data_IF_862164670753
#
_entry.id   IF_862164670753
#
_cell.length_a   1.000
_cell.length_b   1.000
_cell.length_c   1.000
_cell.angle_alpha   90.00
_cell.angle_beta   90.00
_cell.angle_gamma   90.00
#
_symmetry.space_group_name_H-M   'P 1'
#
loop_
_entity.id
_entity.type
_entity.pdbx_description
1 polymer ?
#
# COMPACT_ATOMS: atom_id res chain seq x y z
N UNK A 1 -4.46 6.28 47.54
CA UNK A 1 -4.42 5.00 46.75
C UNK A 1 -4.69 4.94 45.42
N UNK A 2 -3.11 4.60 44.51
CA UNK A 2 -3.80 4.88 43.07
C UNK A 2 -4.59 3.93 42.28
N UNK A 3 -5.45 3.79 41.39
CA UNK A 3 -4.98 3.46 40.34
C UNK A 3 -5.49 4.39 39.15
N UNK A 4 -4.48 4.75 38.09
CA UNK A 4 -5.45 5.37 36.84
C UNK A 4 -5.32 3.98 35.88
N UNK A 5 -6.23 3.61 35.01
CA UNK A 5 -6.37 2.71 34.08
C UNK A 5 -6.12 3.61 33.39
N UNK A 6 -4.00 3.24 33.23
CA UNK A 6 -3.76 3.46 31.70
C UNK A 6 -4.39 2.88 30.60
N UNK A 7 -5.56 3.23 29.97
CA UNK A 7 -5.12 2.66 28.20
C UNK A 7 -4.46 3.35 27.55
N UNK A 8 -3.78 2.33 27.57
CA UNK A 8 -2.71 2.00 26.51
C UNK A 8 -2.55 1.80 25.51
N UNK A 9 -3.30 3.28 24.65
CA UNK A 9 -3.29 3.62 23.16
C UNK A 9 -1.78 3.38 22.66
N UNK A 10 -1.39 2.77 22.49
CA UNK A 10 0.06 2.25 21.61
C UNK A 10 0.09 3.22 20.78
N UNK A 11 0.62 4.34 20.72
CA UNK A 11 0.27 5.18 19.48
C UNK A 11 1.31 4.23 18.79
N UNK A 12 0.96 3.08 17.97
CA UNK A 12 1.54 2.25 16.70
C UNK A 12 2.17 3.09 16.14
N UNK A 13 3.45 3.01 15.95
CA UNK A 13 4.43 3.96 15.10
C UNK A 13 3.75 4.12 13.74
N UNK A 14 2.93 4.95 13.76
CA UNK A 14 2.26 4.62 12.01
C UNK A 14 3.37 4.68 10.82
N UNK A 15 3.12 3.71 10.70
CA UNK A 15 4.16 3.10 9.69
C UNK A 15 3.59 3.00 8.54
N UNK A 16 4.11 2.87 7.18
CA UNK A 16 3.58 1.95 6.06
C UNK A 16 3.10 0.56 5.97
N UNK A 17 1.84 0.43 5.62
CA UNK A 17 0.97 -0.54 5.83
C UNK A 17 1.21 -0.81 4.11
N UNK A 18 0.40 -2.19 3.91
CA UNK A 18 0.38 -2.98 2.80
C UNK A 18 -0.96 -1.87 1.78
N UNK A 19 -1.75 -1.52 2.46
CA UNK A 19 -2.68 -0.43 2.50
C UNK A 19 -2.47 0.84 1.84
N UNK A 20 -1.49 1.45 2.47
CA UNK A 20 -1.02 2.81 2.28
C UNK A 20 0.04 2.72 1.64
N UNK A 21 0.63 1.67 1.07
CA UNK A 21 1.43 1.40 0.06
C UNK A 21 0.92 0.67 -1.61
N UNK A 22 -0.20 0.50 -1.32
CA UNK A 22 -1.15 0.34 -2.58
C UNK A 22 -2.31 1.79 -2.94
N UNK A 23 -2.15 2.65 -1.66
CA UNK A 23 -2.95 3.83 -2.21
C UNK A 23 -1.72 4.58 -2.91
N UNK A 24 -0.34 4.70 -2.52
CA UNK A 24 0.75 5.38 -3.01
C UNK A 24 0.90 4.62 -4.47
N UNK A 25 0.94 3.84 -5.01
CA UNK A 25 0.74 2.89 -6.08
C UNK A 25 -0.53 4.06 -6.91
N UNK A 26 -0.99 3.76 -6.49
CA UNK A 26 -2.54 4.55 -6.96
C UNK A 26 -2.70 5.66 -7.28
N UNK A 27 -1.81 6.45 -6.72
CA UNK A 27 -1.45 8.14 -6.73
C UNK A 27 -0.65 7.89 -8.06
N UNK A 28 0.46 7.12 -7.73
CA UNK A 28 1.42 7.52 -8.67
C UNK A 28 1.24 6.68 -10.40
N UNK A 29 -0.15 6.06 -10.14
CA UNK A 29 -0.68 5.47 -11.14
C UNK A 29 -1.32 6.69 -12.23
N UNK A 30 -1.96 7.80 -11.52
CA UNK A 30 -2.80 8.77 -12.07
C UNK A 30 -2.34 9.76 -12.15
N UNK A 31 -1.63 10.53 -10.99
CA UNK A 31 -0.56 11.29 -11.43
C UNK A 31 0.52 11.42 -11.99
N UNK A 32 1.35 10.85 -12.43
CA UNK A 32 2.11 10.34 -12.48
C UNK A 32 3.61 10.35 -11.61
N UNK A 33 4.68 9.93 -12.25
CA UNK A 33 6.20 10.13 -11.61
C UNK A 33 6.31 11.59 -11.54
N UNK A 34 5.88 12.76 -11.65
CA UNK A 34 6.16 13.95 -11.68
C UNK A 34 5.81 14.71 -10.99
N UNK A 35 4.42 14.40 -10.50
CA UNK A 35 3.11 15.34 -10.08
C UNK A 35 3.63 14.88 -8.44
N UNK A 36 4.60 14.43 -7.55
CA UNK A 36 4.80 14.37 -6.24
C UNK A 36 3.97 14.89 -5.20
N UNK A 37 3.63 16.42 -5.67
CA UNK A 37 2.58 16.69 -4.50
C UNK A 37 1.40 16.83 -4.54
N UNK A 38 0.87 16.28 -6.06
CA UNK A 38 -0.88 15.52 -5.68
C UNK A 38 -0.48 14.22 -5.43
N UNK A 39 0.50 13.54 -5.53
CA UNK A 39 0.43 12.09 -4.70
C UNK A 39 0.09 12.15 -3.60
N UNK A 40 1.35 13.20 -3.29
CA UNK A 40 1.25 13.61 -1.63
C UNK A 40 -0.26 13.66 -0.83
N UNK A 41 -0.71 14.69 -1.66
CA UNK A 41 -2.21 15.30 -1.01
C UNK A 41 -3.02 14.32 -1.15
N UNK A 42 -2.98 13.61 -2.40
CA UNK A 42 -4.03 12.31 -2.31
C UNK A 42 -3.90 11.39 -0.97
N UNK A 43 -2.85 10.59 -1.16
CA UNK A 43 -2.18 9.98 0.19
C UNK A 43 -2.66 10.26 1.37
N UNK A 44 -2.42 11.55 1.88
CA UNK A 44 -2.88 12.40 2.86
C UNK A 44 -4.11 12.36 3.51
N UNK A 45 -5.01 12.25 2.03
CA UNK A 45 -6.61 12.28 2.03
C UNK A 45 -6.94 10.81 2.29
N UNK A 46 -5.98 9.86 1.98
CA UNK A 46 -7.25 8.75 2.54
C UNK A 46 -6.30 7.79 3.27
N UNK A 47 -4.98 8.28 3.97
CA UNK A 47 -4.42 7.71 5.31
C UNK A 47 -4.12 8.73 6.50
N UNK A 48 -4.29 7.36 7.46
CA UNK A 48 -4.07 8.32 8.68
C UNK A 48 -2.30 8.23 9.51
N UNK A 49 -1.75 8.54 7.95
CA UNK A 49 -0.39 8.00 8.21
C UNK A 49 0.26 9.46 9.15
N UNK A 50 1.29 10.24 9.36
CA UNK A 50 1.81 11.11 9.93
C UNK A 50 2.17 12.12 9.00
N UNK A 51 2.11 13.22 8.51
CA UNK A 51 2.28 14.30 7.85
C UNK A 51 3.97 14.28 7.24
N UNK A 52 4.91 13.78 8.54
CA UNK A 52 5.97 13.74 7.99
C UNK A 52 6.32 12.97 7.31
N UNK A 53 5.56 11.83 7.23
CA UNK A 53 5.87 10.64 6.40
C UNK A 53 5.31 10.44 4.86
N UNK A 54 4.42 11.28 4.65
CA UNK A 54 3.41 11.25 3.70
C UNK A 54 3.84 12.61 3.15
N UNK A 55 5.01 13.56 3.67
CA UNK A 55 5.65 14.34 1.85
C UNK A 55 5.84 14.23 1.02
N UNK A 56 5.85 14.76 -0.13
CA UNK A 56 5.98 14.35 -1.70
C UNK A 56 7.39 13.60 -1.70
N UNK A 57 8.60 14.05 -1.11
CA UNK A 57 10.03 13.63 -0.68
C UNK A 57 9.89 11.93 -0.27
N UNK A 58 9.07 11.81 0.66
CA UNK A 58 8.52 10.43 1.51
C UNK A 58 8.32 9.33 0.27
N UNK A 59 6.58 9.72 0.05
CA UNK A 59 5.97 9.35 -1.46
C UNK A 59 6.78 9.00 -2.15
N UNK A 60 7.80 9.80 -2.53
CA UNK A 60 9.02 9.13 -4.09
C UNK A 60 9.71 8.11 -3.14
N UNK A 61 10.23 8.41 -2.06
CA UNK A 61 11.56 7.31 -1.58
C UNK A 61 10.68 6.34 -1.31
N UNK A 62 9.56 6.14 -0.75
CA UNK A 62 8.60 4.59 -0.29
C UNK A 62 8.09 4.00 -2.02
N UNK A 63 7.79 4.89 -2.74
CA UNK A 63 7.34 4.38 -3.93
C UNK A 63 8.91 3.76 -4.61
N UNK A 64 9.89 4.01 -4.35
CA UNK A 64 11.12 3.73 -5.00
C UNK A 64 11.54 2.30 -4.17
N UNK A 65 11.54 2.48 -2.90
CA UNK A 65 11.13 0.94 -2.07
C UNK A 65 10.27 0.02 -2.60
N UNK A 66 9.11 0.08 -2.87
CA UNK A 66 8.13 -0.62 -3.78
C UNK A 66 8.69 -1.39 -4.30
N UNK A 67 9.35 -0.44 -5.72
CA UNK A 67 9.18 -0.47 -6.99
C UNK A 67 10.93 -1.61 -6.95
N UNK A 68 11.61 -1.42 -6.11
CA UNK A 68 12.31 -2.43 -5.81
C UNK A 68 12.04 -3.79 -5.26
N UNK A 69 11.07 -3.81 -4.21
CA UNK A 69 10.43 -5.24 -3.47
C UNK A 69 9.72 -5.92 -4.23
N UNK A 70 9.42 -5.45 -5.56
CA UNK A 70 8.25 -6.33 -6.31
C UNK A 70 8.78 -6.37 -7.82
N UNK A 71 10.58 -5.38 -8.29
CA UNK A 71 11.28 -5.69 -9.08
C UNK A 71 12.55 -7.01 -8.67
N UNK A 72 12.45 -6.98 -8.00
CA UNK A 72 13.36 -7.87 -7.15
C UNK A 72 12.76 -9.16 -7.44
N UNK A 73 13.96 -10.28 -8.34
CA UNK A 73 13.47 -11.59 -8.57
C UNK A 73 12.71 -12.25 -7.42
N UNK A 74 11.76 -12.09 -6.71
CA UNK A 74 11.27 -12.82 -5.74
C UNK A 74 11.19 -14.82 -6.72
N UNK A 75 12.16 -15.39 -5.80
CA UNK A 75 12.22 -16.92 -5.95
C UNK A 75 11.83 -18.18 -5.50
N UNK A 76 10.42 -17.59 -5.66
CA UNK A 76 9.42 -17.93 -5.65
C UNK A 76 8.60 -18.46 -7.07
N UNK A 77 8.75 -18.83 -8.27
CA UNK A 77 8.06 -19.44 -9.08
C UNK A 77 6.73 -20.30 -8.77
N UNK A 78 5.36 -19.78 -9.01
CA UNK A 78 4.32 -20.50 -9.43
C UNK A 78 3.58 -19.43 -10.01
N UNK A 79 2.82 -20.45 -11.02
CA UNK A 79 1.95 -19.46 -12.30
C UNK A 79 1.24 -19.01 -11.83
N UNK A 80 0.74 -18.21 -12.77
CA UNK A 80 -0.67 -17.77 -13.21
C UNK A 80 -0.97 -17.22 -14.31
N UNK A 81 -1.15 -17.58 -15.37
CA UNK A 81 -2.20 -17.19 -16.86
C UNK A 81 -2.29 -16.17 -16.99
N UNK A 82 -1.93 -15.15 -18.07
CA UNK A 82 -2.63 -14.42 -19.10
C UNK A 82 -3.85 -14.08 -18.69
N UNK A 83 -4.36 -13.21 -18.92
CA UNK A 83 -5.44 -12.19 -19.68
C UNK A 83 -5.57 -10.92 -19.54
N UNK A 84 -5.26 -10.62 -20.99
CA UNK A 84 -5.27 -9.40 -21.71
C UNK A 84 -6.06 -8.68 -22.06
N UNK A 85 -6.37 -7.70 -21.58
CA UNK A 85 -7.06 -6.37 -21.56
C UNK A 85 -7.06 -5.23 -22.23
N UNK A 86 -7.50 -5.31 -23.34
CA UNK A 86 -7.87 -4.12 -24.28
C UNK A 86 -6.84 -2.85 -24.18
N UNK A 87 -6.22 -2.46 -25.52
CA UNK A 87 -5.79 -1.48 -25.56
C UNK A 87 -7.06 -0.13 -25.76
N UNK A 88 -7.35 0.97 -25.05
CA UNK A 88 -7.51 1.73 -24.74
C UNK A 88 -6.87 2.84 -24.54
N UNK A 89 -6.35 3.81 -25.03
CA UNK A 89 -6.40 4.95 -24.74
C UNK A 89 -5.97 5.94 -23.53
N UNK A 90 -5.02 5.76 -22.83
CA UNK A 90 -3.95 6.40 -22.16
C UNK A 90 -2.78 5.94 -22.45
N UNK A 91 -1.95 6.76 -22.17
CA UNK A 91 -0.40 5.98 -22.17
C UNK A 91 -0.31 6.20 -20.29
N UNK A 92 -0.86 5.17 -19.71
CA UNK A 92 -0.96 5.19 -17.99
C UNK A 92 0.31 4.37 -18.16
N UNK A 93 1.47 4.98 -17.16
CA UNK A 93 2.44 4.41 -16.98
C UNK A 93 1.67 3.00 -16.32
N UNK A 94 2.03 1.82 -16.57
CA UNK A 94 1.49 0.43 -16.59
C UNK A 94 2.67 0.33 -15.37
N UNK A 95 2.50 0.46 -14.42
CA UNK A 95 2.72 -0.22 -12.89
C UNK A 95 3.38 -1.26 -12.69
N UNK A 96 3.98 -2.45 -13.59
CA UNK A 96 4.49 -3.87 -13.72
C UNK A 96 3.62 -4.41 -12.35
N UNK A 97 3.71 -3.69 -11.30
CA UNK A 97 4.02 -4.91 -9.84
C UNK A 97 2.36 -4.62 -9.10
N UNK A 98 1.62 -3.81 -9.93
CA UNK A 98 0.48 -2.98 -8.76
C UNK A 98 -0.10 -4.32 -8.44
N UNK A 99 -0.52 -5.21 -9.42
CA UNK A 99 -1.41 -6.12 -9.34
C UNK A 99 -0.97 -7.29 -8.32
N UNK A 100 0.18 -7.49 -8.16
CA UNK A 100 0.73 -8.38 -7.23
C UNK A 100 0.50 -7.73 -5.72
N UNK A 101 0.43 -6.47 -5.78
CA UNK A 101 0.79 -5.33 -4.62
C UNK A 101 -1.28 -6.20 -4.31
N UNK A 102 -1.80 -5.74 -5.02
CA UNK A 102 -3.52 -6.00 -4.79
C UNK A 102 -3.22 -7.01 -4.17
N UNK A 103 -3.10 -8.50 -5.08
CA UNK A 103 -3.25 -9.99 -4.44
C UNK A 103 -2.36 -9.95 -3.17
N UNK A 104 -1.22 -9.24 -2.33
CA UNK A 104 -0.86 -9.37 -0.93
C UNK A 104 -1.99 -8.71 -0.36
N UNK A 105 -2.55 -7.42 -0.72
CA UNK A 105 -3.72 -7.02 0.25
C UNK A 105 -4.85 -7.76 0.38
N UNK A 106 -5.57 -8.38 -0.22
CA UNK A 106 -5.95 -9.42 -0.88
C UNK A 106 -6.16 -10.49 0.30
N UNK A 107 -5.10 -11.51 0.41
CA UNK A 107 -4.36 -12.16 1.39
C UNK A 107 -4.22 -12.02 2.94
N UNK A 108 -3.80 -10.65 2.94
CA UNK A 108 -3.74 -10.34 4.55
C UNK A 108 -5.32 -10.03 4.78
N UNK A 109 -5.73 -9.16 4.06
CA UNK A 109 -7.44 -8.98 4.23
C UNK A 109 -8.23 -10.75 4.55
N UNK A 110 -7.97 -11.31 4.19
CA UNK A 110 -8.79 -12.96 3.94
C UNK A 110 -8.61 -13.75 5.13
N UNK A 111 -7.05 -13.35 5.20
CA UNK A 111 -6.55 -13.72 7.03
C UNK A 111 -6.78 -13.12 7.85
N UNK A 112 -6.81 -12.01 7.92
CA UNK A 112 -7.79 -11.25 8.87
C UNK A 112 -9.16 -12.09 9.41
N UNK A 113 -10.00 -12.00 8.69
CA UNK A 113 -11.51 -11.92 8.06
C UNK A 113 -11.44 -13.55 8.78
N UNK A 114 -10.30 -14.65 8.66
CA UNK A 114 -10.51 -16.14 8.98
C UNK A 114 -10.40 -15.84 10.60
N UNK A 115 -9.46 -15.06 10.48
CA UNK A 115 -9.42 -15.15 12.38
C UNK A 115 -10.16 -14.42 13.05
N UNK A 116 -11.00 -13.48 12.53
CA UNK A 116 -11.62 -13.23 13.04
C UNK A 116 -13.04 -14.32 13.60
N UNK A 117 -13.47 -14.93 12.51
CA UNK A 117 -14.23 -16.02 12.30
C UNK A 117 -13.84 -16.97 12.90
N UNK A 118 -13.10 -17.54 13.56
CA UNK A 118 -12.17 -18.57 14.37
C UNK A 118 -12.47 -17.79 15.90
N UNK A 119 -12.35 -16.55 15.84
CA UNK A 119 -12.48 -16.06 17.76
C UNK A 119 -13.46 -15.26 17.53
N UNK A 120 -14.95 -16.04 17.10
CA UNK A 120 -16.47 -15.29 17.42
C UNK A 120 -16.56 -16.44 17.53
N UNK A 121 -16.11 -18.27 17.64
CA UNK A 121 -16.88 -19.44 17.87
C UNK A 121 -16.17 -19.77 19.75
#
# INVERSE_FOLDING_TARGET
MANPSENSGEAETATWGTWEELLLACAVKRHGFKAWESVASEVQSRTSLPLPLTTPLHCQLKYQDLKRRFSAPTATAEDVENDSVSPSGDKVDVIPWLDELRKLRVAELRQEVQRYDVSIL
#
